data_IF_974394964456
#
_entry.id   IF_974394964456
#
_cell.length_a   1.000
_cell.length_b   1.000
_cell.length_c   1.000
_cell.angle_alpha   90.00
_cell.angle_beta   90.00
_cell.angle_gamma   90.00
#
_symmetry.space_group_name_H-M   'P 1'
#
loop_
_entity.id
_entity.type
_entity.pdbx_description
1 polymer ?
#
# COMPACT_ATOMS: atom_id res chain seq x y z
N UNK A 1 -4.40 6.01 -23.60
CA UNK A 1 -5.12 5.28 -24.73
C UNK A 1 -6.73 6.13 -24.76
N UNK A 2 -6.95 6.22 -26.27
CA UNK A 2 -8.49 6.51 -26.33
C UNK A 2 -9.56 5.07 -26.02
N UNK A 3 -10.64 5.43 -26.21
CA UNK A 3 -11.66 4.59 -26.05
C UNK A 3 -12.03 4.01 -26.67
N UNK A 4 -12.03 4.00 -28.05
CA UNK A 4 -11.72 2.60 -29.25
C UNK A 4 -10.72 1.85 -29.11
N UNK A 5 -9.32 2.59 -29.24
CA UNK A 5 -8.23 1.62 -28.63
C UNK A 5 -8.60 0.62 -27.32
N UNK A 6 -9.18 1.58 -26.10
CA UNK A 6 -9.42 0.80 -25.11
C UNK A 6 -10.23 -0.95 -25.09
N UNK A 7 -11.50 -0.25 -26.45
CA UNK A 7 -12.19 -1.37 -26.03
C UNK A 7 -11.52 -2.38 -27.48
N UNK A 8 -10.88 -2.23 -28.14
CA UNK A 8 -9.88 -3.31 -29.34
C UNK A 8 -9.08 -3.96 -28.58
N UNK A 9 -8.57 -3.34 -27.61
CA UNK A 9 -7.56 -4.13 -26.54
C UNK A 9 -8.28 -5.30 -25.98
N UNK A 10 -9.60 -4.72 -24.99
CA UNK A 10 -10.48 -5.75 -24.18
C UNK A 10 -10.59 -6.43 -25.25
N UNK A 11 -11.26 -6.47 -26.20
CA UNK A 11 -12.10 -7.55 -26.94
C UNK A 11 -11.09 -8.74 -27.31
N UNK A 12 -9.43 -8.37 -28.12
CA UNK A 12 -8.42 -9.08 -28.61
C UNK A 12 -8.05 -10.20 -27.08
N UNK A 13 -8.06 -9.75 -25.78
CA UNK A 13 -8.01 -10.29 -24.73
C UNK A 13 -9.48 -11.27 -24.10
N UNK A 14 -10.64 -11.25 -24.81
CA UNK A 14 -11.89 -12.09 -24.51
C UNK A 14 -12.87 -11.59 -23.81
N UNK A 15 -12.48 -9.75 -23.54
CA UNK A 15 -13.58 -9.10 -22.51
C UNK A 15 -14.29 -8.24 -23.70
N UNK A 16 -15.23 -8.56 -24.01
CA UNK A 16 -16.62 -7.67 -24.43
C UNK A 16 -16.93 -5.98 -23.89
N UNK A 17 -16.68 -5.48 -24.15
CA UNK A 17 -17.15 -3.90 -23.02
C UNK A 17 -17.53 -3.16 -23.84
N UNK A 18 -19.10 -2.54 -22.62
CA UNK A 18 -19.44 -1.39 -23.23
C UNK A 18 -18.78 0.13 -23.17
N UNK A 19 -18.94 0.38 -24.53
CA UNK A 19 -17.90 1.62 -24.98
C UNK A 19 -18.17 2.95 -24.07
N UNK A 20 -19.68 3.30 -23.66
CA UNK A 20 -20.27 4.03 -23.01
C UNK A 20 -19.88 3.75 -21.30
N UNK A 21 -20.12 2.75 -21.14
CA UNK A 21 -19.48 2.74 -19.54
C UNK A 21 -17.84 3.27 -19.43
N UNK A 22 -16.98 3.24 -20.35
CA UNK A 22 -15.59 3.45 -20.09
C UNK A 22 -15.78 5.10 -19.39
N UNK A 23 -14.48 4.66 -18.29
CA UNK A 23 -13.88 5.43 -17.36
C UNK A 23 -12.59 5.97 -16.92
N UNK A 24 -11.70 6.47 -18.09
CA UNK A 24 -9.82 6.60 -17.83
C UNK A 24 -9.82 7.39 -16.53
N UNK A 25 -8.89 6.56 -15.59
CA UNK A 25 -8.31 7.22 -14.45
C UNK A 25 -6.39 7.59 -15.26
N UNK A 26 -5.78 8.78 -15.21
CA UNK A 26 -4.67 8.85 -16.06
C UNK A 26 -3.99 8.90 -14.46
N UNK A 27 -4.22 8.95 -13.13
CA UNK A 27 -3.46 9.35 -11.79
C UNK A 27 -2.19 8.79 -11.65
N UNK A 28 -2.22 6.84 -12.48
CA UNK A 28 -1.55 6.12 -12.11
C UNK A 28 -0.46 6.15 -13.54
N UNK A 29 0.87 6.01 -11.93
CA UNK A 29 2.42 5.83 -12.68
C UNK A 29 2.69 5.43 -13.59
N UNK A 30 2.23 3.73 -13.22
CA UNK A 30 2.80 2.36 -14.26
C UNK A 30 1.98 1.63 -14.75
N UNK A 31 0.36 2.69 -14.50
CA UNK A 31 -0.91 2.14 -15.67
C UNK A 31 -1.87 2.78 -15.57
N UNK A 32 -2.21 2.81 -16.56
CA UNK A 32 -3.35 3.88 -16.77
C UNK A 32 -4.46 2.78 -16.47
N UNK A 33 -5.69 2.99 -15.62
CA UNK A 33 -6.75 2.94 -14.84
C UNK A 33 -7.71 2.68 -15.70
N UNK A 34 -8.84 1.93 -15.99
CA UNK A 34 -10.40 1.98 -16.58
C UNK A 34 -10.89 1.49 -16.06
N UNK A 35 -12.33 1.99 -15.48
CA UNK A 35 -12.94 1.45 -15.29
C UNK A 35 -14.41 1.20 -16.35
N UNK A 36 -14.91 0.18 -16.13
CA UNK A 36 -15.55 -0.45 -17.55
C UNK A 36 -16.93 -1.54 -16.94
N UNK A 37 -17.97 -1.62 -17.84
CA UNK A 37 -19.03 -3.08 -17.87
C UNK A 37 -18.79 -3.79 -19.41
N UNK A 38 -18.30 -4.47 -19.38
CA UNK A 38 -18.88 -6.02 -19.63
C UNK A 38 -20.35 -5.76 -20.34
N UNK A 39 -20.76 -6.91 -21.97
CA UNK A 39 -21.91 -7.19 -22.15
C UNK A 39 -23.04 -7.62 -21.24
N UNK A 40 -22.39 -8.09 -19.89
CA UNK A 40 -23.59 -8.58 -19.07
C UNK A 40 -23.42 -7.52 -17.28
N UNK A 41 -23.52 -6.10 -17.44
CA UNK A 41 -23.22 -5.16 -16.60
C UNK A 41 -22.62 -5.34 -15.67
N UNK A 42 -21.65 -6.60 -15.71
CA UNK A 42 -20.69 -6.91 -14.68
C UNK A 42 -19.34 -5.37 -14.81
N UNK A 43 -18.65 -5.11 -13.68
CA UNK A 43 -17.94 -3.72 -13.65
C UNK A 43 -16.58 -4.63 -13.63
N UNK A 44 -15.94 -4.10 -14.63
CA UNK A 44 -14.40 -4.34 -14.79
C UNK A 44 -13.40 -3.67 -14.00
N UNK A 45 -12.05 -3.65 -14.00
CA UNK A 45 -11.10 -2.61 -14.17
C UNK A 45 -10.16 -3.35 -14.72
N UNK A 46 -9.54 -2.50 -15.50
CA UNK A 46 -8.62 -2.47 -16.68
C UNK A 46 -7.23 -2.06 -16.29
N UNK A 47 -6.29 -2.37 -16.08
CA UNK A 47 -5.20 -1.95 -16.08
C UNK A 47 -4.09 -1.88 -17.08
N UNK A 48 -3.50 -0.90 -17.72
CA UNK A 48 -2.89 -1.11 -18.78
C UNK A 48 -1.74 -0.50 -18.25
N UNK A 49 -0.68 -1.37 -18.84
CA UNK A 49 1.33 -0.72 -18.70
C UNK A 49 1.53 0.44 -19.21
N UNK A 50 1.80 1.54 -18.81
CA UNK A 50 2.73 2.81 -19.58
C UNK A 50 4.04 2.22 -19.81
N UNK A 51 4.45 0.87 -19.38
CA UNK A 51 5.95 0.93 -19.99
C UNK A 51 6.11 -0.49 -19.73
N UNK A 52 6.84 -1.24 -20.35
CA UNK A 52 6.89 -2.47 -20.40
C UNK A 52 7.99 -3.08 -19.01
N UNK A 53 8.39 -2.03 -18.07
CA UNK A 53 8.90 -2.56 -16.96
C UNK A 53 7.82 -2.74 -15.79
N UNK A 54 6.60 -1.76 -16.38
CA UNK A 54 5.69 -2.12 -14.71
C UNK A 54 4.77 -3.52 -14.78
N UNK A 55 5.27 -4.14 -15.95
CA UNK A 55 4.90 -6.19 -16.27
C UNK A 55 5.86 -6.79 -15.74
N UNK A 56 7.37 -6.46 -14.97
CA UNK A 56 7.99 -7.06 -14.19
C UNK A 56 6.91 -7.49 -12.48
N UNK A 57 6.95 -5.99 -11.93
CA UNK A 57 6.43 -5.84 -10.61
C UNK A 57 5.22 -6.63 -10.75
N UNK A 58 4.21 -6.57 -11.74
CA UNK A 58 2.76 -6.74 -11.71
C UNK A 58 2.90 -8.67 -11.83
N UNK A 59 4.17 -9.40 -12.41
CA UNK A 59 4.09 -10.75 -12.65
C UNK A 59 4.13 -10.99 -11.30
N UNK A 60 5.13 -10.40 -10.13
CA UNK A 60 5.31 -10.46 -8.62
C UNK A 60 4.06 -10.52 -7.68
N UNK A 61 2.98 -9.70 -8.16
CA UNK A 61 2.24 -9.20 -7.70
C UNK A 61 1.12 -9.85 -7.85
N UNK A 62 0.91 -10.68 -8.93
CA UNK A 62 0.03 -11.92 -9.87
C UNK A 62 -0.05 -13.32 -8.86
N UNK A 63 1.43 -13.32 -8.95
CA UNK A 63 1.85 -14.62 -7.92
C UNK A 63 1.52 -13.91 -6.15
N UNK A 64 1.36 -13.14 -5.59
CA UNK A 64 1.08 -12.59 -4.46
C UNK A 64 -0.51 -12.78 -4.26
N UNK A 65 -0.95 -12.21 -5.23
CA UNK A 65 -2.66 -12.18 -5.19
C UNK A 65 -3.11 -13.73 -5.09
N UNK A 66 -2.71 -14.67 -5.81
CA UNK A 66 -2.83 -16.08 -5.91
C UNK A 66 -3.07 -16.88 -4.46
N UNK A 67 -1.84 -16.47 -3.75
CA UNK A 67 -1.59 -16.75 -2.91
C UNK A 67 -2.38 -16.02 -1.63
N UNK A 68 -2.61 -14.84 -1.55
CA UNK A 68 -3.50 -14.30 -0.67
C UNK A 68 -4.84 -14.64 -1.08
N UNK A 69 -5.51 -14.97 -2.03
CA UNK A 69 -6.81 -15.02 -2.38
C UNK A 69 -7.36 -16.37 -1.62
N UNK A 70 -6.27 -17.07 -1.84
CA UNK A 70 -6.64 -18.75 -1.51
C UNK A 70 -6.82 -18.91 0.33
N UNK A 71 -6.12 -17.90 0.63
CA UNK A 71 -5.89 -17.92 2.31
C UNK A 71 -6.87 -16.89 3.38
N UNK A 72 -6.58 -15.31 2.29
CA UNK A 72 -7.17 -14.60 3.16
C UNK A 72 -8.79 -14.27 3.52
N UNK A 73 -9.21 -14.03 4.52
CA UNK A 73 -10.98 -13.96 4.60
C UNK A 73 -11.60 -12.16 3.89
N UNK A 74 -10.73 -11.61 3.19
CA UNK A 74 -10.97 -10.49 2.74
C UNK A 74 -11.07 -10.21 1.69
N UNK A 75 -11.67 -9.25 0.68
CA UNK A 75 -11.40 -9.74 -1.33
C UNK A 75 -9.94 -8.71 -1.36
N UNK A 76 -9.65 -9.39 -2.13
CA UNK A 76 -8.70 -8.84 -2.94
C UNK A 76 -8.76 -9.05 -4.49
N UNK A 77 -7.67 -8.45 -5.51
CA UNK A 77 -8.35 -8.17 -6.86
C UNK A 77 -8.19 -9.92 -7.46
N UNK A 78 -8.80 -10.36 -8.13
CA UNK A 78 -8.60 -11.82 -9.05
C UNK A 78 -7.98 -11.55 -10.39
N UNK A 79 -7.04 -11.63 -10.86
CA UNK A 79 -6.82 -10.84 -12.52
C UNK A 79 -7.23 -12.17 -13.20
N UNK A 80 -8.36 -12.21 -13.80
CA UNK A 80 -8.77 -12.97 -14.62
C UNK A 80 -8.06 -13.18 -15.91
N UNK A 81 -7.81 -11.88 -16.70
CA UNK A 81 -6.73 -11.90 -17.58
C UNK A 81 -5.60 -10.80 -17.06
N UNK A 82 -4.44 -11.55 -17.43
CA UNK A 82 -3.29 -11.16 -17.59
C UNK A 82 -2.46 -11.21 -18.76
N UNK A 83 -1.89 -10.24 -19.46
CA UNK A 83 -1.39 -10.56 -20.50
C UNK A 83 -0.51 -8.86 -20.62
N UNK A 84 0.65 -8.82 -21.20
CA UNK A 84 1.99 -8.40 -21.60
C UNK A 84 1.34 -6.66 -21.54
N UNK A 85 0.10 -6.65 -22.15
CA UNK A 85 -0.67 -5.37 -22.65
C UNK A 85 -1.63 -5.23 -21.76
N UNK A 86 -2.23 -5.87 -20.95
CA UNK A 86 -3.62 -5.94 -20.41
C UNK A 86 -3.41 -6.53 -19.37
N UNK A 87 -4.09 -5.89 -17.64
CA UNK A 87 -4.60 -6.96 -16.47
C UNK A 87 -5.85 -6.24 -16.38
N UNK A 88 -6.76 -7.60 -16.28
CA UNK A 88 -7.94 -7.01 -15.96
C UNK A 88 -8.82 -7.83 -14.78
N UNK A 89 -9.63 -7.53 -14.39
CA UNK A 89 -10.47 -8.47 -13.54
C UNK A 89 -11.62 -7.52 -12.67
N UNK A 90 -12.71 -8.52 -12.23
CA UNK A 90 -14.21 -8.10 -11.64
C UNK A 90 -13.77 -6.80 -10.69
N UNK A 91 -14.19 -5.84 -10.86
CA UNK A 91 -14.02 -4.88 -9.06
C UNK A 91 -14.75 -5.24 -8.48
N UNK A 92 -14.05 -5.10 -6.88
CA UNK A 92 -14.17 -5.55 -5.92
C UNK A 92 -15.41 -4.88 -5.15
N UNK A 93 -16.50 -5.76 -4.43
CA UNK A 93 -17.66 -4.86 -3.68
C UNK A 93 -16.91 -3.62 -2.70
N UNK A 94 -17.25 -2.69 -2.27
CA UNK A 94 -17.15 -1.51 -1.57
C UNK A 94 -16.99 -0.53 -2.23
N UNK A 95 -16.40 0.67 -1.89
CA UNK A 95 -16.16 1.54 -1.98
C UNK A 95 -14.33 1.88 -1.45
N UNK A 96 -13.58 2.86 -2.09
CA UNK A 96 -12.34 3.46 -0.85
C UNK A 96 -12.69 3.81 0.34
N UNK A 97 -12.37 4.01 1.24
CA UNK A 97 -12.41 4.61 2.71
C UNK A 97 -12.23 6.01 2.29
N UNK A 98 -11.37 6.28 1.62
CA UNK A 98 -10.80 7.85 1.03
C UNK A 98 -10.97 7.93 -0.90
N UNK A 99 -11.13 8.62 -1.04
CA UNK A 99 -10.32 9.31 -2.73
C UNK A 99 -9.88 10.30 -2.09
N UNK A 100 -8.69 9.99 -3.35
CA UNK A 100 -7.54 11.37 -3.42
C UNK A 100 -8.23 12.85 -3.87
N UNK A 101 -8.49 13.65 -3.84
CA UNK A 101 -8.69 15.02 -4.37
C UNK A 101 -7.45 15.84 -4.94
N UNK A 102 -7.14 15.81 -6.03
CA UNK A 102 -5.55 16.44 -6.72
C UNK A 102 -5.81 17.47 -6.49
N UNK A 103 -6.82 18.05 -6.87
CA UNK A 103 -7.09 19.37 -6.96
C UNK A 103 -7.16 20.42 -5.76
N UNK A 104 -7.56 19.38 -5.05
CA UNK A 104 -7.19 19.98 -3.18
C UNK A 104 -6.00 19.68 -2.44
N UNK A 105 -5.35 18.44 -2.95
CA UNK A 105 -4.14 17.59 -2.37
C UNK A 105 -4.78 17.29 -1.17
N UNK A 106 -5.92 16.84 -0.93
CA UNK A 106 -6.50 16.41 0.38
C UNK A 106 -7.42 14.50 0.02
N UNK A 107 -8.07 14.03 1.30
CA UNK A 107 -8.77 13.18 1.00
C UNK A 107 -10.04 13.53 1.58
N UNK A 108 -11.27 13.00 0.27
CA UNK A 108 -12.70 12.99 0.34
C UNK A 108 -13.04 11.50 0.92
N UNK A 109 -13.16 11.82 2.39
CA UNK A 109 -13.67 10.70 3.03
C UNK A 109 -14.84 9.92 2.98
N UNK A 110 -15.29 8.72 2.86
CA UNK A 110 -16.63 7.66 2.53
C UNK A 110 -17.46 8.06 3.89
N UNK A 111 -16.93 8.24 5.14
CA UNK A 111 -17.49 8.78 6.22
C UNK A 111 -17.07 10.29 6.92
N UNK A 112 -17.39 9.93 8.39
CA UNK A 112 -16.88 11.35 8.72
C UNK A 112 -15.93 11.46 9.66
N UNK A 113 -14.54 11.85 9.21
CA UNK A 113 -13.17 11.29 9.99
C UNK A 113 -12.97 12.26 10.67
N UNK A 114 -13.79 12.87 11.45
CA UNK A 114 -13.30 13.51 12.48
C UNK A 114 -14.13 12.49 13.51
N UNK A 115 -14.84 11.67 13.17
CA UNK A 115 -15.52 10.66 14.10
C UNK A 115 -15.58 9.40 13.72
N UNK A 116 -14.17 8.86 13.25
CA UNK A 116 -13.89 7.44 12.61
C UNK A 116 -14.77 6.70 13.71
N UNK A 117 -15.74 5.75 12.46
CA UNK A 117 -16.48 4.38 13.05
C UNK A 117 -15.73 3.36 13.56
N UNK A 118 -15.89 3.14 14.87
CA UNK A 118 -15.62 2.29 15.78
C UNK A 118 -15.43 0.50 14.79
N UNK A 119 -16.48 0.62 14.07
CA UNK A 119 -16.30 -0.99 13.04
C UNK A 119 -15.17 -0.43 12.10
N UNK A 120 -14.59 0.37 11.53
CA UNK A 120 -13.97 0.26 10.51
C UNK A 120 -12.57 0.32 11.53
N UNK A 121 -11.84 0.30 12.76
CA UNK A 121 -10.97 -0.21 12.96
C UNK A 121 -11.14 -1.13 13.64
N UNK A 122 -12.43 -1.73 13.51
CA UNK A 122 -12.06 -3.30 14.23
C UNK A 122 -12.09 -4.12 13.25
N UNK A 123 -12.73 -3.73 11.90
CA UNK A 123 -12.63 -4.51 10.67
C UNK A 123 -11.42 -4.56 10.03
N UNK A 124 -10.92 -3.14 10.15
CA UNK A 124 -9.19 -2.85 9.75
C UNK A 124 -8.46 -3.45 10.33
N UNK A 125 -8.40 -3.46 11.69
CA UNK A 125 -7.58 -4.28 12.68
C UNK A 125 -7.47 -6.10 12.59
N UNK A 126 -8.73 -6.53 12.08
CA UNK A 126 -9.18 -7.93 11.98
C UNK A 126 -8.19 -8.32 10.39
N UNK A 127 -8.62 -7.10 9.53
CA UNK A 127 -8.08 -7.30 8.22
C UNK A 127 -6.41 -7.56 8.05
N UNK A 128 -5.87 -6.64 8.87
CA UNK A 128 -4.39 -6.44 9.37
C UNK A 128 -3.85 -7.86 9.27
N UNK A 129 -4.62 -8.28 11.12
CA UNK A 129 -4.35 -9.47 11.89
C UNK A 129 -4.31 -10.92 10.43
N UNK A 130 -4.95 -10.93 10.02
CA UNK A 130 -5.67 -12.34 9.00
C UNK A 130 -4.84 -11.68 7.86
N UNK A 131 -4.19 -10.88 7.23
CA UNK A 131 -3.32 -10.37 5.88
C UNK A 131 -1.66 -10.89 6.62
N UNK A 132 -1.30 -10.18 7.96
CA UNK A 132 -0.14 -10.53 8.68
C UNK A 132 0.45 -11.75 9.22
N UNK A 133 -0.49 -12.83 9.42
CA UNK A 133 -0.46 -13.89 9.43
C UNK A 133 -0.30 -14.94 8.17
N UNK A 134 -0.46 -14.44 6.79
CA UNK A 134 -0.86 -15.52 6.16
C UNK A 134 0.77 -16.38 6.26
N UNK A 135 0.40 -17.71 5.22
CA UNK A 135 1.81 -18.37 5.41
C UNK A 135 2.65 -18.16 4.32
N UNK A 136 3.94 -17.29 5.49
CA UNK A 136 5.29 -16.91 4.55
C UNK A 136 5.75 -17.90 3.71
N UNK A 137 6.03 -19.05 3.94
CA UNK A 137 6.68 -19.89 2.59
C UNK A 137 6.18 -19.73 1.47
N UNK A 138 4.98 -19.70 1.36
CA UNK A 138 4.55 -20.22 -0.13
C UNK A 138 4.74 -18.60 -1.00
N UNK A 139 5.35 -17.26 -0.27
CA UNK A 139 5.86 -16.42 -0.46
C UNK A 139 7.18 -16.36 -0.91
N UNK A 140 8.19 -17.15 -0.78
CA UNK A 140 9.79 -17.10 -0.87
C UNK A 140 9.81 -17.37 -1.93
N UNK A 141 9.31 -18.09 -3.24
CA UNK A 141 9.84 -18.08 -4.00
C UNK A 141 9.15 -17.24 -5.50
N UNK A 142 8.37 -16.13 -5.01
CA UNK A 142 7.79 -15.56 -5.69
C UNK A 142 8.75 -14.23 -6.24
N UNK A 143 9.39 -14.05 -5.93
CA UNK A 143 10.32 -12.84 -5.89
C UNK A 143 10.37 -11.59 -5.26
N UNK A 144 9.37 -11.24 -4.53
CA UNK A 144 9.02 -9.87 -3.47
C UNK A 144 9.88 -9.62 -2.40
N UNK A 145 10.38 -8.55 -1.51
CA UNK A 145 10.98 -8.84 -0.86
C UNK A 145 11.00 -9.54 0.98
N UNK A 146 11.68 -10.18 0.88
CA UNK A 146 12.03 -10.88 2.37
C UNK A 146 12.61 -10.45 3.37
N UNK A 147 12.14 -9.43 4.16
CA UNK A 147 13.35 -9.64 5.43
C UNK A 147 13.25 -10.27 6.83
N UNK A 148 14.15 -10.97 7.61
CA UNK A 148 14.17 -11.42 8.81
C UNK A 148 13.74 -10.75 9.65
N UNK A 149 13.22 -10.49 11.11
CA UNK A 149 13.13 -9.96 12.34
C UNK A 149 14.26 -9.37 12.65
N UNK A 150 15.24 -10.34 12.72
CA UNK A 150 17.16 -9.77 12.74
C UNK A 150 17.70 -8.85 11.88
N UNK A 151 17.18 -8.67 10.95
CA UNK A 151 17.72 -8.19 9.45
C UNK A 151 16.77 -6.83 9.41
N UNK A 152 15.80 -6.42 10.34
CA UNK A 152 14.82 -4.79 9.75
C UNK A 152 15.69 -3.85 10.00
N UNK A 153 16.31 -4.05 11.26
CA UNK A 153 17.20 -2.85 11.66
C UNK A 153 18.19 -2.93 10.72
N UNK A 154 19.36 -3.29 10.76
CA UNK A 154 20.10 -3.71 9.82
C UNK A 154 20.01 -2.98 8.21
N UNK A 155 19.26 -3.33 7.49
CA UNK A 155 18.35 -2.63 6.66
C UNK A 155 18.08 -1.36 6.71
N UNK A 156 17.23 -0.92 7.48
CA UNK A 156 16.77 0.39 7.67
C UNK A 156 18.10 1.26 8.23
N UNK A 157 19.02 1.16 9.03
CA UNK A 157 20.52 1.70 8.82
C UNK A 157 20.86 2.05 7.11
N UNK A 158 20.84 0.70 6.88
CA UNK A 158 21.77 1.02 5.38
C UNK A 158 20.90 1.82 4.28
N UNK A 159 19.54 1.82 4.56
CA UNK A 159 18.79 2.80 3.56
C UNK A 159 18.87 4.62 4.35
N UNK A 160 19.17 4.42 5.44
CA UNK A 160 19.36 5.78 6.12
C UNK A 160 20.79 6.30 5.48
N UNK A 161 22.06 5.20 5.69
CA UNK A 161 23.29 5.85 5.33
C UNK A 161 23.65 6.33 3.83
N UNK A 162 22.51 5.27 2.79
CA UNK A 162 22.66 5.75 1.05
C UNK A 162 21.98 7.10 1.14
N UNK A 163 20.94 7.50 1.88
CA UNK A 163 20.00 8.27 1.71
C UNK A 163 20.83 10.10 2.40
N UNK A 164 21.80 9.47 3.18
CA UNK A 164 22.49 10.47 3.73
C UNK A 164 23.96 10.98 3.22
N UNK A 165 24.03 10.29 1.57
CA UNK A 165 24.84 10.21 0.67
C UNK A 165 24.74 11.28 -0.24
N UNK A 166 23.50 11.10 -0.22
CA UNK A 166 22.55 11.99 -1.58
C UNK A 166 21.70 13.07 -1.07
N UNK A 167 21.55 13.33 0.19
CA UNK A 167 20.65 14.36 0.55
C UNK A 167 21.32 14.71 1.78
N UNK A 168 21.05 15.95 2.35
CA UNK A 168 21.37 16.62 3.66
C UNK A 168 19.90 16.34 4.16
N UNK A 169 20.55 15.77 5.46
CA UNK A 169 19.34 15.07 6.37
C UNK A 169 19.70 16.35 7.44
N UNK A 170 18.32 16.71 8.45
CA UNK A 170 18.33 17.67 9.35
C UNK A 170 18.58 16.72 10.44
N UNK A 171 20.27 17.29 11.55
CA UNK A 171 20.82 16.66 12.17
C UNK A 171 19.89 16.19 13.54
N UNK A 172 19.21 16.71 14.04
CA UNK A 172 17.88 16.24 14.77
C UNK A 172 17.44 15.14 14.61
N UNK A 173 17.07 15.32 13.42
CA UNK A 173 16.08 13.81 12.62
C UNK A 173 17.12 12.54 12.46
N UNK A 174 18.63 13.06 11.86
CA UNK A 174 19.36 11.90 12.18
C UNK A 174 19.91 11.64 13.26
N UNK A 175 20.03 12.19 14.13
CA UNK A 175 20.31 11.46 16.21
C UNK A 175 18.96 10.97 16.42
N UNK A 176 17.78 11.64 15.94
CA UNK A 176 16.49 10.43 16.12
C UNK A 176 16.42 9.21 16.20
N UNK A 177 17.07 9.00 14.83
CA UNK A 177 16.96 7.14 13.95
C UNK A 177 18.09 6.63 14.52
N UNK A 178 19.53 7.30 14.62
CA UNK A 178 20.71 6.71 16.06
C UNK A 178 19.81 6.39 17.22
N UNK A 179 19.29 6.70 17.81
CA UNK A 179 18.84 6.55 18.87
C UNK A 179 17.71 5.65 18.78
N UNK A 180 16.78 5.04 17.88
CA UNK A 180 15.66 4.95 17.62
C UNK A 180 16.77 3.16 17.33
N UNK A 181 17.64 3.12 16.59
CA UNK A 181 18.38 1.91 15.82
C UNK A 181 19.83 1.52 16.79
N UNK A 182 19.15 2.43 17.96
CA UNK A 182 20.27 1.68 19.05
C UNK A 182 19.67 0.84 19.87
N UNK A 183 18.23 1.34 19.79
CA UNK A 183 17.43 0.32 20.73
C UNK A 183 17.08 -0.32 20.51
N UNK A 184 17.05 -1.81 20.87
CA UNK A 184 16.30 -2.85 21.00
C UNK A 184 14.79 -3.20 20.77
N UNK A 185 14.60 -2.83 22.12
CA UNK A 185 13.07 -2.57 22.78
C UNK A 185 12.19 -1.84 21.20
N UNK A 186 12.33 -0.94 20.90
CA UNK A 186 11.32 -0.72 19.30
C UNK A 186 11.40 -2.01 18.36
N UNK A 187 12.15 -2.64 17.98
CA UNK A 187 11.98 -3.45 17.06
C UNK A 187 11.47 -4.96 17.17
N UNK A 188 10.36 -5.43 16.40
CA UNK A 188 9.60 -6.11 16.52
C UNK A 188 10.59 -7.43 16.40
N UNK A 189 10.18 -8.47 17.08
CA UNK A 189 10.76 -10.12 17.06
C UNK A 189 10.07 -10.82 16.11
N UNK A 190 9.42 -10.30 15.17
CA UNK A 190 8.69 -10.90 14.25
C UNK A 190 8.36 -10.34 12.54
N UNK A 191 8.03 -11.01 11.41
CA UNK A 191 7.77 -10.53 10.78
C UNK A 191 6.48 -11.10 10.15
N UNK A 192 5.53 -10.17 9.24
CA UNK A 192 5.02 -10.85 8.37
C UNK A 192 4.37 -10.50 7.29
N UNK A 193 3.69 -11.06 6.53
CA UNK A 193 2.96 -10.54 5.05
C UNK A 193 2.46 -8.89 4.77
N UNK A 194 3.33 -8.06 4.46
CA UNK A 194 2.71 -6.42 4.70
C UNK A 194 2.17 -6.50 3.31
N UNK A 195 1.03 -5.16 3.38
CA UNK A 195 0.43 -4.69 1.95
C UNK A 195 1.74 -3.52 1.81
N UNK A 196 2.47 -2.43 2.60
CA UNK A 196 3.39 -1.75 1.83
C UNK A 196 3.14 -0.89 1.89
N UNK A 197 2.02 -0.29 1.09
CA UNK A 197 1.57 0.72 1.19
C UNK A 197 0.01 1.26 1.42
N UNK A 198 -0.10 0.59 2.08
CA UNK A 198 -1.70 0.74 2.86
C UNK A 198 -1.98 2.13 3.27
N UNK A 199 -3.02 2.94 2.13
CA UNK A 199 -3.82 4.07 2.96
C UNK A 199 -5.00 3.95 2.69
N UNK A 200 -5.89 5.09 3.13
CA UNK A 200 -7.86 4.87 3.18
C UNK A 200 -7.74 4.82 1.33
N UNK A 201 -7.36 5.04 0.45
CA UNK A 201 -7.94 4.77 -1.27
C UNK A 201 -7.26 3.04 -1.53
N UNK A 202 -6.64 2.50 -0.71
CA UNK A 202 -6.56 0.84 -0.88
C UNK A 202 -7.23 -0.21 -0.29
N UNK A 203 -8.41 0.79 0.89
CA UNK A 203 -9.03 -0.18 1.29
C UNK A 203 -10.20 0.16 1.34
N UNK A 204 -11.33 -0.74 1.00
CA UNK A 204 -12.41 -0.97 0.44
C UNK A 204 -13.60 -1.06 1.82
N UNK A 205 -14.62 -0.22 1.57
CA UNK A 205 -15.49 -0.64 2.67
C UNK A 205 -16.68 -0.46 1.91
N UNK A 206 -17.84 -1.63 2.91
CA UNK A 206 -19.45 -1.56 2.82
C UNK A 206 -20.13 0.01 3.06
N UNK A 207 -21.52 -0.41 3.17
CA UNK A 207 -22.37 0.68 3.44
C UNK A 207 -22.21 0.79 5.03
N UNK A 208 -21.52 0.24 5.78
CA UNK A 208 -21.69 -0.12 7.12
C UNK A 208 -20.08 0.45 7.75
N UNK A 209 -19.35 0.82 6.76
CA UNK A 209 -17.89 1.20 7.47
C UNK A 209 -16.74 0.30 7.82
N UNK A 210 -17.60 -1.14 7.26
CA UNK A 210 -16.70 -2.09 7.59
C UNK A 210 -15.67 -2.12 6.56
N UNK A 211 -13.97 -2.76 6.84
CA UNK A 211 -13.71 -3.35 5.39
C UNK A 211 -13.67 -4.81 4.90
N UNK A 212 -13.48 -4.57 3.46
CA UNK A 212 -14.32 -5.51 2.68
C UNK A 212 -12.87 -6.23 2.06
N UNK A 213 -12.44 -5.61 1.35
CA UNK A 213 -11.09 -6.02 0.40
C UNK A 213 -10.04 -4.67 0.69
N UNK A 214 -8.73 -5.12 -0.20
CA UNK A 214 -7.77 -4.31 -0.28
C UNK A 214 -7.11 -4.85 -1.68
N UNK A 215 -6.75 -3.09 -2.18
CA UNK A 215 -6.42 -3.29 -3.95
C UNK A 215 -4.83 -2.26 -3.48
N UNK A 216 -4.49 -2.87 -4.71
CA UNK A 216 -2.77 -2.25 -5.00
C UNK A 216 -1.52 -2.84 -4.49
N UNK A 217 -1.32 -4.56 -4.72
CA UNK A 217 -0.16 -5.05 -3.99
C UNK A 217 1.03 -4.90 -4.78
N UNK A 218 1.03 -3.66 -4.88
CA UNK A 218 2.87 -3.36 -6.16
C UNK A 218 3.92 -3.49 -4.67
N UNK A 219 3.50 -3.11 -3.46
CA UNK A 219 4.55 -2.96 -2.63
C UNK A 219 4.44 -4.06 -1.32
N UNK A 220 3.64 -5.41 -1.64
CA UNK A 220 3.66 -6.54 -1.21
C UNK A 220 5.14 -7.46 -0.45
N UNK A 221 5.63 -7.94 0.59
CA UNK A 221 6.36 -8.27 0.82
C UNK A 221 6.46 -8.90 2.23
N UNK A 222 7.26 -9.82 3.23
CA UNK A 222 7.97 -10.01 4.05
C UNK A 222 8.51 -9.61 4.80
N UNK A 223 8.27 -8.57 6.07
CA UNK A 223 9.21 -7.32 6.42
C UNK A 223 7.82 -6.97 7.95
N UNK A 224 8.67 -5.95 8.13
CA UNK A 224 7.72 -5.28 9.37
C UNK A 224 6.69 -4.83 8.92
N UNK A 225 5.58 -5.41 9.70
CA UNK A 225 3.97 -5.14 9.65
C UNK A 225 3.74 -3.86 9.52
N UNK A 226 4.39 -3.45 10.66
CA UNK A 226 4.55 -1.91 11.09
C UNK A 226 4.35 -0.85 10.41
N UNK A 227 4.55 -1.00 9.25
CA UNK A 227 4.31 0.04 7.73
C UNK A 227 3.14 -0.04 7.30
N UNK A 228 2.35 -0.84 7.80
CA UNK A 228 0.61 -1.10 7.45
C UNK A 228 0.12 -0.37 7.95
N UNK A 229 0.50 0.36 9.23
CA UNK A 229 -0.18 1.47 10.50
C UNK A 229 -0.11 2.71 10.09
N UNK A 230 1.15 3.49 9.45
CA UNK A 230 1.67 4.33 8.98
C UNK A 230 0.64 5.21 8.63
N UNK A 231 -0.30 5.48 7.86
CA UNK A 231 -0.85 6.17 7.45
C UNK A 231 -2.17 6.09 8.19
N UNK A 232 -2.17 5.17 8.51
CA UNK A 232 -3.59 5.46 9.77
C UNK A 232 -2.93 6.18 10.81
N UNK A 233 -1.80 6.22 11.48
CA UNK A 233 -1.27 7.23 12.36
C UNK A 233 -1.33 9.02 11.82
N UNK A 234 -0.51 8.71 10.74
CA UNK A 234 -0.42 10.06 10.10
C UNK A 234 -1.80 11.05 10.10
N UNK A 235 -2.93 10.25 10.03
CA UNK A 235 -4.29 10.53 9.61
C UNK A 235 -5.42 10.81 10.66
N UNK A 236 -4.80 10.18 11.85
CA UNK A 236 -5.93 10.02 13.33
C UNK A 236 -4.88 10.39 14.21
N UNK A 237 -3.92 10.62 14.46
CA UNK A 237 -3.11 10.80 15.56
C UNK A 237 -2.45 9.67 16.24
N UNK A 238 -2.09 9.60 17.43
CA UNK A 238 -2.13 8.77 18.37
C UNK A 238 -3.40 7.92 19.01
N UNK A 239 -4.29 8.23 19.13
CA UNK A 239 -6.09 8.19 19.51
C UNK A 239 -6.00 7.18 18.41
N UNK A 240 -6.18 7.57 17.05
CA UNK A 240 -6.54 6.42 16.10
C UNK A 240 -5.53 5.21 16.12
N UNK A 241 -4.30 5.40 15.89
CA UNK A 241 -3.42 4.22 16.33
C UNK A 241 -3.68 3.42 17.29
N UNK A 242 -3.53 3.96 18.25
CA UNK A 242 -4.51 2.88 19.87
C UNK A 242 -5.07 2.19 19.34
N UNK A 243 -6.52 2.85 18.91
CA UNK A 243 -7.82 2.35 18.46
C UNK A 243 -7.46 1.14 17.58
N UNK A 244 -6.73 1.36 16.91
CA UNK A 244 -6.15 0.16 15.17
C UNK A 244 -5.54 -0.80 16.13
N UNK A 245 -4.43 -0.72 16.94
CA UNK A 245 -3.52 -1.70 17.19
C UNK A 245 -4.33 -2.83 18.45
N UNK A 246 -5.32 -1.84 19.13
CA UNK A 246 -5.70 -2.41 19.91
C UNK A 246 -6.92 -3.62 19.02
N UNK A 247 -7.61 -3.12 18.53
CA UNK A 247 -8.22 -4.22 17.22
C UNK A 247 -7.54 -5.06 16.74
N UNK A 248 -6.79 -5.18 16.34
CA UNK A 248 -5.62 -5.82 15.63
C UNK A 248 -4.86 -7.02 16.89
N UNK A 249 -4.52 -6.27 17.90
CA UNK A 249 -3.75 -7.16 18.99
C UNK A 249 -5.21 -8.07 19.06
N UNK A 250 -6.56 -8.02 19.82
CA UNK A 250 -7.85 -8.48 19.80
C UNK A 250 -8.09 -9.03 18.48
N UNK A 251 -8.07 -9.14 17.41
CA UNK A 251 -7.88 -10.12 16.23
C UNK A 251 -7.07 -10.85 16.05
N UNK A 252 -6.07 -11.10 17.44
CA UNK A 252 -4.98 -12.10 17.24
C UNK A 252 -3.42 -12.06 16.53
N UNK A 253 -3.63 -10.40 16.00
CA UNK A 253 -2.01 -9.61 15.57
C UNK A 253 -1.21 -9.71 16.73
N UNK A 254 -0.05 -9.83 16.04
CA UNK A 254 1.50 -9.80 16.65
C UNK A 254 1.45 -8.28 16.87
N UNK A 255 1.83 -8.18 18.90
CA UNK A 255 1.72 -7.09 19.19
C UNK A 255 3.34 -7.12 19.87
N UNK A 256 3.66 -5.62 20.28
CA UNK A 256 4.77 -5.92 21.23
C UNK A 256 5.30 -4.52 21.97
N UNK A 257 5.49 -3.97 22.58
CA UNK A 257 4.98 -3.11 24.47
C UNK A 257 5.41 -1.49 23.93
N UNK A 258 6.31 -1.77 22.29
CA UNK A 258 6.34 -0.55 21.97
C UNK A 258 6.57 -0.25 20.34
N UNK A 259 5.43 -0.81 20.13
CA UNK A 259 4.91 -1.12 18.67
C UNK A 259 4.31 0.25 18.12
N UNK A 260 3.40 0.91 18.91
CA UNK A 260 2.85 2.43 18.80
C UNK A 260 3.92 3.21 18.64
N UNK A 261 5.31 3.35 19.34
CA UNK A 261 6.40 3.94 19.19
C UNK A 261 7.42 4.46 17.67
N UNK A 262 7.48 2.36 17.81
CA UNK A 262 8.11 2.22 16.39
C UNK A 262 7.12 2.49 15.07
N UNK A 263 6.10 2.35 15.41
CA UNK A 263 5.12 3.05 14.05
C UNK A 263 5.46 4.35 13.91
N UNK A 264 6.06 5.10 14.84
CA UNK A 264 5.62 6.80 15.11
C UNK A 264 7.40 7.33 14.72
N UNK A 265 8.39 6.42 14.79
CA UNK A 265 9.35 6.59 14.32
C UNK A 265 9.80 5.95 12.67
N UNK A 266 8.96 5.11 12.31
CA UNK A 266 8.82 4.63 11.16
C UNK A 266 8.24 5.56 9.97
N UNK A 267 7.45 6.33 10.49
CA UNK A 267 6.99 7.51 9.86
C UNK A 267 7.84 8.64 9.48
N UNK A 268 8.73 8.43 10.60
CA UNK A 268 9.91 10.10 10.65
C UNK A 268 10.80 9.41 9.32
N UNK A 269 11.00 8.03 8.91
CA UNK A 269 11.56 8.10 7.93
C UNK A 269 10.91 8.22 5.95
N UNK A 270 9.40 8.42 6.01
CA UNK A 270 8.77 8.52 4.49
C UNK A 270 9.48 9.19 3.69
N UNK A 271 10.21 10.28 4.02
CA UNK A 271 11.72 10.74 2.90
C UNK A 271 12.85 9.99 2.34
N UNK A 272 13.07 8.62 3.28
CA UNK A 272 13.49 8.09 2.31
C UNK A 272 12.92 7.35 1.84
N UNK A 273 11.78 6.60 1.84
CA UNK A 273 11.26 5.98 0.84
C UNK A 273 10.94 7.24 -0.26
N UNK A 274 10.96 8.36 -0.66
CA UNK A 274 10.74 9.35 -1.68
C UNK A 274 12.26 9.07 -2.29
N UNK A 275 13.26 9.35 -1.50
CA UNK A 275 14.50 9.64 -1.55
C UNK A 275 14.79 8.54 -2.77
N UNK A 276 14.01 7.42 -2.22
CA UNK A 276 14.56 6.14 -3.14
C UNK A 276 13.53 5.94 -4.04
N UNK A 277 12.31 6.18 -4.34
CA UNK A 277 11.23 6.23 -5.66
C UNK A 277 11.94 7.54 -6.12
N UNK A 278 12.43 8.78 -5.65
CA UNK A 278 13.05 9.79 -6.78
C UNK A 278 14.48 9.31 -7.91
N UNK A 279 15.26 8.28 -6.69
CA UNK A 279 15.96 7.61 -7.71
C UNK A 279 16.34 6.90 -8.82
N UNK A 280 15.02 5.86 -8.47
CA UNK A 280 14.18 4.60 -9.59
C UNK A 280 13.43 5.40 -10.47
N UNK A 281 13.24 6.55 -10.14
CA UNK A 281 11.82 7.23 -11.11
C UNK A 281 12.98 8.22 -12.23
N UNK A 282 13.88 8.96 -11.49
CA UNK A 282 14.49 10.05 -12.20
C UNK A 282 13.78 11.43 -12.13
N UNK A 283 12.79 11.42 -11.53
CA UNK A 283 11.48 12.45 -11.76
C UNK A 283 12.02 13.76 -10.44
N UNK A 284 12.71 14.44 -11.06
CA UNK A 284 13.43 15.92 -10.28
C UNK A 284 12.45 16.80 -9.28
N UNK A 285 10.85 16.74 -9.58
CA UNK A 285 9.87 16.81 -8.49
C UNK A 285 9.93 15.44 -7.04
N UNK A 286 10.39 14.13 -7.31
CA UNK A 286 10.60 13.78 -6.23
C UNK A 286 11.77 14.04 -5.64
N UNK A 287 13.09 14.31 -5.90
CA UNK A 287 14.49 14.70 -5.47
C UNK A 287 13.99 15.92 -4.79
N UNK A 288 13.28 16.73 -5.22
CA UNK A 288 12.98 17.86 -4.60
C UNK A 288 11.86 17.92 -3.20
N UNK A 289 10.83 16.67 -3.38
CA UNK A 289 10.54 16.38 -2.41
C UNK A 289 11.05 15.72 -1.16
N UNK A 290 11.77 14.97 -1.67
CA UNK A 290 13.01 13.79 -0.75
C UNK A 290 13.67 14.86 0.23
N UNK A 291 14.41 15.80 -0.55
CA UNK A 291 15.35 16.74 0.03
C UNK A 291 14.75 17.57 0.86
N UNK A 292 13.25 18.01 0.94
CA UNK A 292 12.70 18.77 1.64
C UNK A 292 12.07 18.01 3.28
N UNK A 293 11.88 16.95 2.97
CA UNK A 293 11.31 16.34 3.80
C UNK A 293 12.52 15.69 4.89
N UNK A 294 13.65 15.39 4.21
CA UNK A 294 15.02 14.93 4.84
C UNK A 294 15.45 16.02 5.52
N UNK A 295 15.14 17.74 5.11
CA UNK A 295 15.70 18.48 5.77
C UNK A 295 15.13 19.44 6.60
N UNK A 296 14.09 19.18 6.52
CA UNK A 296 12.89 19.93 7.93
C UNK A 296 13.21 19.52 8.63
N UNK A 297 12.60 20.89 9.76
CA UNK A 297 12.28 20.54 11.14
C UNK A 297 11.08 19.33 11.50
N UNK A 298 11.19 18.60 12.47
CA UNK A 298 10.03 17.57 12.80
C UNK A 298 9.34 18.23 13.69
N UNK A 299 8.05 19.00 13.07
CA UNK A 299 6.64 19.70 14.39
C UNK A 299 6.71 18.27 15.22
#
# INVERSE_FOLDING_TARGET
MNTLKLKQLAMSNGLDIVEDSIKINESGVDFQVAFVQDQNEDKWILRIPRRTASMRNANQEKKALDIIQHHASFQVPDWSIFSENLIAYKQLSGIPAATIDVAQQNYVWSFDESNVPPVFHQSLGKTLADLHSLPQEEFKHIGIEILQANELRASMKRRMERVKELYNINPALWDRWQTWLADDSFWPSHVGVKHGDLHPGHILINRKNQVTGIIDWTEVGIADVSVDFMSHHLLFGDDGLTKLIDAYDNAGGKTWSRMDEHIVELLTTSGITVAEYAQVSGLQEMHEMAAHMLASEME
#
